data_IF_303827145769
#
_entry.id   IF_303827145769
#
_cell.length_a   1.000
_cell.length_b   1.000
_cell.length_c   1.000
_cell.angle_alpha   90.00
_cell.angle_beta   90.00
_cell.angle_gamma   90.00
#
_symmetry.space_group_name_H-M   'P 1'
#
loop_
_entity.id
_entity.type
_entity.pdbx_description
1 polymer ?
#
# COMPACT_ATOMS: atom_id res chain seq x y z
N UNK A 1 16.05 51.76 -42.03
CA UNK A 1 16.03 50.41 -41.96
C UNK A 1 15.68 49.41 -40.31
N UNK A 2 14.84 49.08 -40.20
CA UNK A 2 14.16 48.18 -38.55
C UNK A 2 14.75 47.17 -39.27
N UNK A 3 15.62 46.72 -37.23
CA UNK A 3 15.58 45.34 -36.54
C UNK A 3 15.48 45.50 -36.07
N UNK A 4 14.25 45.67 -35.39
CA UNK A 4 14.39 45.17 -33.80
C UNK A 4 13.78 43.52 -33.92
N UNK A 5 15.28 42.57 -33.13
CA UNK A 5 14.97 41.40 -33.05
C UNK A 5 14.53 41.19 -31.71
N UNK A 6 13.55 41.42 -31.14
CA UNK A 6 12.66 40.94 -29.62
C UNK A 6 13.68 39.21 -30.10
N UNK A 7 14.23 38.90 -29.01
CA UNK A 7 14.44 37.53 -29.05
C UNK A 7 13.47 36.97 -28.02
N UNK A 8 11.98 37.07 -27.97
CA UNK A 8 11.30 36.02 -27.14
C UNK A 8 11.78 34.59 -27.47
N UNK A 9 12.74 33.87 -26.90
CA UNK A 9 12.86 32.86 -26.50
C UNK A 9 11.70 32.01 -25.18
N UNK A 10 10.38 32.23 -25.29
CA UNK A 10 9.82 30.92 -24.89
C UNK A 10 10.48 29.81 -23.69
N UNK A 11 10.89 30.64 -22.28
CA UNK A 11 10.54 29.60 -21.25
C UNK A 11 10.27 28.49 -21.14
N UNK A 12 10.57 26.92 -21.68
CA UNK A 12 10.48 26.07 -21.51
C UNK A 12 9.93 26.25 -20.00
N UNK A 13 8.72 26.42 -19.12
CA UNK A 13 8.84 25.69 -18.28
C UNK A 13 8.03 24.38 -18.44
N UNK A 14 8.93 23.07 -18.28
CA UNK A 14 9.58 22.19 -18.74
C UNK A 14 7.64 21.38 -17.84
N UNK A 15 7.41 20.47 -18.52
CA UNK A 15 5.34 20.14 -18.02
C UNK A 15 5.74 19.33 -16.69
N UNK A 16 5.56 19.81 -15.42
CA UNK A 16 4.59 19.49 -14.83
C UNK A 16 4.61 17.87 -14.35
N UNK A 17 5.88 17.62 -14.06
CA UNK A 17 6.23 16.11 -13.17
C UNK A 17 6.12 16.70 -11.91
N UNK A 18 5.44 16.75 -10.90
CA UNK A 18 4.66 17.40 -9.72
C UNK A 18 5.73 16.12 -8.59
N UNK A 19 7.02 17.14 -8.43
CA UNK A 19 7.62 16.25 -7.48
C UNK A 19 7.07 15.05 -6.57
N UNK A 20 7.57 13.84 -6.36
CA UNK A 20 6.96 13.03 -5.68
C UNK A 20 7.56 13.14 -4.27
N UNK A 21 7.45 13.25 -3.07
CA UNK A 21 7.46 13.31 -1.84
C UNK A 21 8.32 12.37 -0.87
N UNK A 22 9.06 12.69 -0.46
CA UNK A 22 10.58 11.71 0.40
C UNK A 22 9.74 10.48 0.96
N UNK A 23 8.11 10.75 1.25
CA UNK A 23 7.49 9.63 1.88
C UNK A 23 7.07 8.79 0.97
N UNK A 24 6.62 9.33 0.10
CA UNK A 24 5.78 8.88 -1.36
C UNK A 24 6.93 7.95 -1.67
N UNK A 25 8.22 8.13 -2.12
CA UNK A 25 9.21 7.87 -2.38
C UNK A 25 9.78 6.67 -1.55
N UNK A 26 9.95 6.95 -0.63
CA UNK A 26 9.88 5.41 0.41
C UNK A 26 9.11 4.39 0.47
N UNK A 27 8.15 4.67 0.26
CA UNK A 27 6.79 3.75 -0.47
C UNK A 27 7.05 3.41 -1.36
N UNK A 28 7.13 4.13 -2.49
CA UNK A 28 7.18 3.46 -3.88
C UNK A 28 8.56 2.81 -4.41
N UNK A 29 9.90 3.16 -3.45
CA UNK A 29 10.96 1.57 -3.86
C UNK A 29 11.12 0.48 -3.22
N UNK A 30 10.36 -0.19 -2.90
CA UNK A 30 9.71 -1.30 -2.12
C UNK A 30 8.37 -2.04 -2.75
N UNK A 31 8.81 -3.30 -2.16
CA UNK A 31 7.19 -4.47 -2.94
C UNK A 31 7.13 -4.38 -1.07
N UNK A 32 6.07 -4.47 -0.68
CA UNK A 32 5.90 -4.72 0.93
C UNK A 32 4.92 -6.04 0.35
N UNK A 33 5.64 -6.67 1.20
CA UNK A 33 5.34 -8.54 1.30
C UNK A 33 4.31 -8.69 2.93
N UNK A 34 2.85 -8.93 2.59
CA UNK A 34 2.07 -8.83 3.56
C UNK A 34 2.18 -9.73 4.67
N UNK A 35 2.58 -9.81 5.73
CA UNK A 35 2.45 -10.47 7.22
C UNK A 35 1.67 -10.91 7.78
N UNK A 36 0.98 -11.80 6.96
CA UNK A 36 -0.30 -12.85 7.25
C UNK A 36 0.28 -12.91 9.31
N UNK A 37 1.12 -13.55 9.59
CA UNK A 37 1.42 -14.20 10.88
C UNK A 37 1.50 -12.67 11.78
N UNK A 38 1.98 -11.99 11.45
CA UNK A 38 2.29 -10.52 12.41
C UNK A 38 0.52 -9.69 12.41
N UNK A 39 -0.18 -9.90 11.43
CA UNK A 39 -1.23 -9.41 11.27
C UNK A 39 -1.91 -9.90 11.69
N UNK A 40 -2.56 -11.41 11.71
CA UNK A 40 -3.66 -12.38 12.78
C UNK A 40 -2.75 -12.00 14.42
N UNK A 41 -1.47 -11.92 14.56
CA UNK A 41 -0.99 -11.81 15.83
C UNK A 41 -2.08 -10.36 16.53
N UNK A 42 -1.89 -9.04 16.06
CA UNK A 42 -2.20 -8.00 16.15
C UNK A 42 -3.90 -8.17 16.21
N UNK A 43 -4.40 -8.74 15.06
CA UNK A 43 -6.02 -9.02 15.13
C UNK A 43 -6.45 -9.30 16.44
N UNK A 44 -5.94 -11.03 16.98
CA UNK A 44 -6.27 -11.21 18.02
C UNK A 44 -5.57 -10.47 19.25
N UNK A 45 -4.58 -10.03 19.56
CA UNK A 45 -4.25 -8.83 20.61
C UNK A 45 -5.62 -7.73 20.57
N UNK A 46 -5.95 -7.28 19.77
CA UNK A 46 -7.44 -6.64 19.64
C UNK A 46 -8.13 -7.18 20.03
N UNK A 47 -8.91 -8.84 19.50
CA UNK A 47 -10.06 -9.13 19.92
C UNK A 47 -10.46 -9.76 21.09
N UNK A 48 -9.28 -10.01 21.97
CA UNK A 48 -8.76 -10.07 23.22
C UNK A 48 -9.04 -9.25 23.77
N UNK A 49 -8.33 -7.70 23.63
CA UNK A 49 -8.98 -6.94 24.47
C UNK A 49 -10.27 -6.56 24.73
N UNK A 50 -10.68 -6.43 23.39
CA UNK A 50 -12.04 -5.59 23.29
C UNK A 50 -13.49 -6.85 23.89
N UNK A 51 -13.09 -8.25 23.96
CA UNK A 51 -14.19 -9.27 24.16
C UNK A 51 -13.86 -9.90 25.11
N UNK A 52 -12.86 -10.17 25.55
CA UNK A 52 -12.39 -11.23 26.87
C UNK A 52 -12.58 -12.70 26.05
N UNK A 53 -12.69 -12.68 25.09
CA UNK A 53 -12.66 -14.49 24.14
C UNK A 53 -11.29 -15.28 24.49
N UNK A 54 -11.22 -15.34 25.61
CA UNK A 54 -10.31 -16.61 26.00
C UNK A 54 -9.41 -17.59 25.11
N UNK A 55 -10.19 -17.80 23.81
CA UNK A 55 -9.84 -19.06 22.91
C UNK A 55 -9.32 -17.86 21.15
N UNK A 56 -8.80 -16.50 21.49
CA UNK A 56 -8.29 -15.85 20.28
C UNK A 56 -6.61 -16.16 19.81
N UNK A 57 -6.52 -16.94 21.09
CA UNK A 57 -5.26 -17.82 21.21
C UNK A 57 -5.15 -18.87 19.48
N UNK A 58 -6.77 -19.40 19.27
CA UNK A 58 -6.91 -20.66 18.33
C UNK A 58 -6.54 -19.82 16.79
N UNK A 59 -6.75 -18.55 16.73
CA UNK A 59 -7.53 -18.19 15.45
C UNK A 59 -5.79 -17.16 14.98
N UNK A 60 -5.36 -17.08 16.36
CA UNK A 60 -3.38 -16.11 16.14
C UNK A 60 -2.65 -17.43 15.70
N UNK A 61 -2.60 -18.55 16.83
CA UNK A 61 -1.40 -19.91 16.53
C UNK A 61 -2.45 -21.00 15.87
N UNK A 62 -2.32 -20.68 14.32
CA UNK A 62 -2.62 -21.77 13.61
C UNK A 62 -0.93 -22.66 13.97
N UNK A 63 -1.11 -23.62 13.57
CA UNK A 63 0.09 -24.83 13.56
C UNK A 63 -0.04 -25.21 12.49
N UNK A 64 1.26 -26.36 12.13
CA UNK A 64 0.88 -27.41 10.95
C UNK A 64 1.01 -26.83 9.70
N UNK A 65 0.02 -27.59 9.08
CA UNK A 65 -0.39 -27.26 7.99
C UNK A 65 -1.50 -26.17 7.65
N UNK A 66 -2.08 -26.58 8.58
CA UNK A 66 -2.99 -25.19 8.63
C UNK A 66 -2.42 -23.83 8.65
N UNK A 67 -1.47 -23.72 9.39
CA UNK A 67 -0.44 -22.45 9.49
C UNK A 67 0.07 -21.91 7.73
N UNK A 68 0.40 -23.16 7.20
CA UNK A 68 1.11 -23.12 5.89
C UNK A 68 0.14 -22.49 4.79
N UNK A 69 -1.36 -23.31 5.06
CA UNK A 69 -2.66 -23.02 4.22
C UNK A 69 -2.91 -21.39 4.28
N UNK A 70 -3.31 -21.05 5.62
CA UNK A 70 -3.75 -19.93 5.76
C UNK A 70 -2.66 -18.86 5.25
N UNK A 71 -1.17 -18.81 5.52
CA UNK A 71 -0.34 -18.22 5.07
C UNK A 71 -0.04 -17.96 4.06
N UNK A 72 -0.30 -19.15 2.70
CA UNK A 72 -0.38 -19.19 1.62
C UNK A 72 -1.70 -18.66 1.01
N UNK A 73 -2.50 -18.91 1.08
CA UNK A 73 -3.92 -17.62 1.05
C UNK A 73 -4.04 -16.35 0.79
N UNK A 74 -3.90 -16.29 2.35
CA UNK A 74 -3.10 -14.38 2.61
C UNK A 74 -2.27 -14.39 1.98
N UNK A 75 -0.65 -14.98 1.41
CA UNK A 75 -0.09 -13.92 1.11
C UNK A 75 -0.29 -13.61 -0.72
N UNK A 76 0.30 -11.88 0.00
CA UNK A 76 -0.06 -10.86 -0.92
C UNK A 76 1.17 -9.56 -0.85
N UNK A 77 1.83 -9.80 -2.04
CA UNK A 77 2.30 -7.93 -2.33
C UNK A 77 1.62 -7.20 -2.50
N UNK A 78 2.33 -5.88 -2.12
CA UNK A 78 1.65 -4.51 -2.32
C UNK A 78 2.45 -3.91 -3.02
N UNK A 79 2.39 -2.90 -4.17
CA UNK A 79 3.51 -2.29 -4.75
C UNK A 79 2.90 -1.21 -5.44
N UNK A 80 3.53 0.17 -4.65
CA UNK A 80 3.45 1.87 -5.09
C UNK A 80 4.23 1.92 -6.17
N UNK A 81 3.58 2.07 -7.86
CA UNK A 81 4.51 2.91 -8.54
C UNK A 81 4.47 4.23 -9.31
N UNK A 82 4.99 4.69 -9.94
CA UNK A 82 4.86 5.81 -11.07
C UNK A 82 4.67 5.16 -12.28
N UNK A 83 3.18 5.21 -13.02
CA UNK A 83 2.87 4.75 -13.57
C UNK A 83 3.49 5.55 -15.05
N UNK A 84 3.76 5.17 -16.24
CA UNK A 84 3.87 5.63 -17.71
C UNK A 84 3.57 6.85 -17.42
N UNK A 85 2.14 7.23 -17.10
CA UNK A 85 1.44 8.73 -17.57
C UNK A 85 1.96 9.67 -16.36
N UNK A 86 2.66 8.92 -15.67
CA UNK A 86 3.43 10.02 -14.23
C UNK A 86 2.51 10.24 -12.86
N UNK A 87 1.11 9.50 -13.05
CA UNK A 87 0.25 9.25 -12.14
C UNK A 87 0.66 8.24 -11.40
N UNK A 88 0.70 8.34 -9.83
CA UNK A 88 0.63 7.16 -9.00
C UNK A 88 -0.26 6.41 -8.65
N UNK A 89 0.44 5.02 -9.00
CA UNK A 89 -0.46 3.47 -8.78
C UNK A 89 -0.30 2.72 -7.72
N UNK A 90 -0.88 1.57 -7.61
CA UNK A 90 -0.32 0.35 -6.87
C UNK A 90 -0.96 -0.99 -7.88
N UNK A 91 -0.07 -1.85 -7.24
CA UNK A 91 -0.15 -3.15 -7.72
C UNK A 91 -0.25 -4.08 -6.39
N UNK A 92 -1.28 -5.13 -6.73
CA UNK A 92 -1.50 -5.92 -5.34
C UNK A 92 -1.44 -7.17 -6.37
N UNK A 93 -0.60 -8.17 -5.84
CA UNK A 93 -0.29 -9.76 -6.17
C UNK A 93 -0.50 -10.45 -4.79
N UNK A 94 -1.56 -11.66 -5.13
CA UNK A 94 -2.19 -12.27 -4.85
C UNK A 94 -1.84 -13.69 -4.58
N UNK A 95 -1.72 -14.81 -4.05
CA UNK A 95 -0.96 -15.91 -4.40
C UNK A 95 0.38 -16.18 -4.42
N UNK A 96 0.71 -17.06 -4.95
CA UNK A 96 2.48 -17.58 -5.19
C UNK A 96 2.48 -18.51 -6.87
N UNK A 97 3.18 -18.34 -7.29
CA UNK A 97 3.52 -19.10 -8.53
C UNK A 97 2.16 -19.22 -10.02
N UNK A 98 1.61 -19.98 -10.49
CA UNK A 98 0.64 -20.56 -10.88
C UNK A 98 -0.97 -19.47 -10.73
N UNK A 99 -1.38 -19.86 -9.90
CA UNK A 99 -1.95 -19.54 -9.01
C UNK A 99 -2.04 -17.87 -8.30
N UNK A 100 -1.23 -16.94 -8.63
CA UNK A 100 -0.91 -15.89 -9.13
C UNK A 100 -1.95 -14.76 -9.72
N UNK A 101 -2.47 -13.76 -9.10
CA UNK A 101 -3.35 -12.84 -9.51
C UNK A 101 -2.98 -11.46 -9.19
N UNK A 102 -2.64 -10.23 -10.30
CA UNK A 102 -2.46 -9.14 -10.24
C UNK A 102 -3.77 -8.29 -10.58
N UNK A 103 -3.94 -7.49 -9.81
CA UNK A 103 -5.20 -6.63 -9.45
C UNK A 103 -3.97 -4.96 -9.24
N UNK A 104 -4.72 -4.11 -9.98
CA UNK A 104 -3.83 -2.80 -10.49
C UNK A 104 -4.84 -1.76 -9.79
N UNK A 105 -4.62 -0.52 -9.63
CA UNK A 105 -5.58 0.41 -9.51
C UNK A 105 -4.50 1.87 -9.55
N UNK A 106 -5.12 3.24 -9.39
CA UNK A 106 -4.16 4.39 -8.92
C UNK A 106 -4.54 4.58 -7.43
N UNK A 107 -3.48 5.00 -7.03
CA UNK A 107 -2.80 6.06 -5.25
C UNK A 107 -3.04 7.09 -5.65
N UNK A 108 -3.95 7.61 -4.58
CA UNK A 108 -4.16 9.04 -4.09
C UNK A 108 -3.65 9.25 -2.76
N UNK A 109 -3.21 10.50 -2.28
CA UNK A 109 -3.27 10.79 -0.70
C UNK A 109 -4.59 11.39 -0.67
N UNK A 110 -5.03 11.17 0.90
CA UNK A 110 -6.55 11.80 1.24
C UNK A 110 -6.07 12.99 1.30
N UNK A 111 -5.14 13.25 1.96
CA UNK A 111 -4.81 14.50 2.99
C UNK A 111 -3.21 14.83 2.13
N UNK A 112 -2.84 16.29 2.52
CA UNK A 112 -1.55 16.97 2.08
C UNK A 112 -0.37 16.44 3.17
N UNK A 113 -0.52 15.74 4.11
CA UNK A 113 0.37 15.31 5.16
C UNK A 113 1.00 14.02 5.14
N UNK A 114 0.17 13.35 4.06
CA UNK A 114 0.07 11.98 2.83
C UNK A 114 0.18 11.13 4.33
N UNK A 115 -0.91 11.23 5.72
CA UNK A 115 -1.42 10.46 6.43
C UNK A 115 -1.84 9.13 5.97
N UNK A 116 -2.59 9.61 5.38
CA UNK A 116 -4.17 8.59 4.70
C UNK A 116 -3.98 8.49 3.05
N UNK A 117 -3.80 7.53 2.81
CA UNK A 117 -3.47 6.75 1.23
C UNK A 117 -5.06 6.35 0.91
N UNK A 118 -5.33 6.56 -0.35
CA UNK A 118 -6.67 5.97 -0.96
C UNK A 118 -6.17 4.56 -2.40
N UNK A 119 -6.19 3.83 -2.23
CA UNK A 119 -6.00 2.76 -3.22
C UNK A 119 -7.36 2.67 -3.99
N UNK A 120 -7.74 3.12 -5.37
CA UNK A 120 -8.67 3.14 -6.00
C UNK A 120 -8.79 1.74 -6.51
N UNK A 121 -10.10 1.32 -7.06
CA UNK A 121 -10.46 0.05 -7.31
C UNK A 121 -9.97 -0.89 -6.41
N UNK A 122 -9.41 -0.80 -5.04
CA UNK A 122 -8.78 -1.56 -4.15
C UNK A 122 -9.91 -3.09 -3.55
N UNK A 123 -11.42 -3.00 -3.66
CA UNK A 123 -11.94 -4.13 -3.27
C UNK A 123 -13.32 -4.32 -5.01
N UNK A 124 -12.47 -3.88 -5.64
CA UNK A 124 -13.64 -4.27 -7.10
C UNK A 124 -13.39 -3.15 -7.84
N UNK A 125 -14.24 -3.15 -8.70
CA UNK A 125 -14.74 -2.08 -9.84
C UNK A 125 -15.73 -1.37 -8.90
N UNK A 126 -14.99 0.38 -9.11
CA UNK A 126 -15.33 1.39 -7.94
C UNK A 126 -15.26 1.57 -6.63
N UNK A 127 -14.84 0.26 -6.21
CA UNK A 127 -14.54 0.60 -4.44
C UNK A 127 -13.19 0.28 -4.28
N UNK A 128 -13.26 1.81 -3.45
CA UNK A 128 -11.39 1.86 -3.17
C UNK A 128 -11.68 1.82 -1.74
N UNK A 129 -10.21 1.67 -1.43
CA UNK A 129 -9.71 1.25 0.24
C UNK A 129 -9.26 2.16 0.67
N UNK A 130 -9.00 3.22 1.70
CA UNK A 130 -8.76 3.97 2.80
C UNK A 130 -7.13 3.28 3.80
N UNK A 131 -6.37 3.48 3.73
CA UNK A 131 -5.50 3.21 4.93
C UNK A 131 -5.09 4.34 5.55
N UNK A 132 -4.97 4.24 6.76
CA UNK A 132 -3.96 5.57 7.51
C UNK A 132 -2.51 4.26 7.49
N UNK A 133 -1.42 5.17 7.81
CA UNK A 133 -0.21 5.12 7.80
C UNK A 133 0.33 5.17 9.08
N UNK A 134 0.44 3.59 9.70
CA UNK A 134 0.96 3.99 10.88
C UNK A 134 1.84 3.74 11.18
N UNK A 135 3.00 2.98 10.23
CA UNK A 135 4.46 2.98 10.13
C UNK A 135 4.97 3.19 9.14
N UNK A 136 5.89 4.03 8.63
CA UNK A 136 6.76 3.53 7.14
C UNK A 136 8.21 3.31 7.52
N UNK A 137 9.07 2.29 8.04
CA UNK A 137 9.88 2.52 7.87
C UNK A 137 10.85 1.99 6.64
N UNK A 138 12.28 1.26 6.32
CA UNK A 138 12.74 1.00 5.22
C UNK A 138 12.48 -0.63 5.16
N UNK A 139 12.45 -1.34 6.43
CA UNK A 139 11.87 -2.43 6.82
C UNK A 139 10.42 -3.23 6.59
N UNK A 140 9.31 -2.13 7.34
CA UNK A 140 7.96 -2.12 7.67
C UNK A 140 7.36 -1.09 7.03
N UNK A 141 6.44 -1.52 6.83
CA UNK A 141 4.68 -1.01 6.89
C UNK A 141 3.58 -1.02 7.41
N UNK A 142 2.53 -0.65 8.45
CA UNK A 142 1.74 -0.77 8.93
C UNK A 142 0.51 0.07 8.29
N UNK A 143 -0.35 -0.56 8.13
CA UNK A 143 -1.57 0.30 7.20
C UNK A 143 -2.49 -0.45 8.47
N UNK A 144 -3.77 1.07 8.71
CA UNK A 144 -4.77 0.89 9.55
C UNK A 144 -6.03 1.12 8.31
N UNK A 145 -7.00 -0.09 8.63
CA UNK A 145 -8.39 0.31 7.43
C UNK A 145 -9.19 0.81 8.17
N UNK A 146 -10.04 1.63 7.43
CA UNK A 146 -11.78 2.20 8.82
C UNK A 146 -11.65 1.63 9.80
N UNK A 147 -11.90 0.51 9.58
CA UNK A 147 -12.39 -0.38 11.08
C UNK A 147 -11.06 -0.23 12.02
N UNK A 148 -9.94 0.32 11.88
CA UNK A 148 -8.43 0.65 12.68
C UNK A 148 -8.04 -0.96 12.62
N UNK A 149 -8.34 -1.73 11.91
CA UNK A 149 -7.64 -3.08 11.94
C UNK A 149 -6.02 -2.85 11.18
N UNK A 150 -5.21 -3.49 11.88
CA UNK A 150 -3.71 -3.48 11.16
C UNK A 150 -3.83 -4.48 10.15
N UNK A 151 -2.94 -3.86 9.11
CA UNK A 151 -2.22 -4.63 8.24
C UNK A 151 -0.62 -4.62 8.22
N UNK A 152 0.39 -5.71 8.36
CA UNK A 152 1.45 -5.05 8.44
C UNK A 152 2.32 -5.45 6.98
N UNK A 153 3.23 -4.99 6.80
CA UNK A 153 3.82 -5.52 5.39
C UNK A 153 5.21 -5.49 5.67
N UNK A 154 6.19 -6.19 5.11
CA UNK A 154 7.33 -6.68 5.77
C UNK A 154 7.89 -5.90 3.93
N UNK A 155 9.49 -5.26 3.55
CA UNK A 155 9.84 -5.24 2.93
C UNK A 155 10.02 -6.61 1.95
N UNK A 156 10.27 -7.05 0.84
CA UNK A 156 10.69 -8.11 -0.20
C UNK A 156 11.57 -7.44 -0.64
#
# INVERSE_FOLDING_TARGET
MACFALALVVGMTSCGGKKVSAKTKKLMNKRWVYDAEATRAEAGKAINKSTGIKNASDVTNLKGDVKKIGNFLMNHTLQIYKSKKGKLAWQRTKGKGVLSSKVRGFFKWKDKEENEMVLLGYNGKGKDATFKIETLTDGKLVLLNEIGAKKIYNRK
#
